data_IF_644133609255
#
_entry.id   IF_644133609255
#
_cell.length_a   1.000
_cell.length_b   1.000
_cell.length_c   1.000
_cell.angle_alpha   90.00
_cell.angle_beta   90.00
_cell.angle_gamma   90.00
#
_symmetry.space_group_name_H-M   'P 1'
#
loop_
_entity.id
_entity.type
_entity.pdbx_description
1 polymer ?
#
# COMPACT_ATOMS: atom_id res chain seq x y z
N UNK A 1 7.21 -4.13 -18.25
CA UNK A 1 6.35 -5.16 -18.25
C UNK A 1 6.57 -6.24 -18.88
N UNK A 2 7.22 -5.67 -20.34
CA UNK A 2 7.79 -6.78 -21.46
C UNK A 2 9.25 -7.70 -21.18
N UNK A 3 10.24 -7.10 -20.23
CA UNK A 3 11.06 -7.56 -19.48
C UNK A 3 10.89 -7.91 -18.62
N UNK A 4 9.65 -8.17 -17.74
CA UNK A 4 9.21 -9.27 -16.70
C UNK A 4 8.74 -10.50 -17.57
N UNK A 5 7.81 -10.16 -18.67
CA UNK A 5 7.40 -11.41 -19.44
C UNK A 5 8.44 -12.16 -19.89
N UNK A 6 9.43 -11.36 -20.65
CA UNK A 6 10.30 -12.04 -20.91
C UNK A 6 11.10 -13.43 -19.49
N UNK A 7 11.40 -12.88 -18.67
CA UNK A 7 12.16 -12.99 -17.22
C UNK A 7 11.02 -14.22 -17.34
N UNK A 8 9.51 -14.01 -16.79
CA UNK A 8 8.98 -15.33 -16.50
C UNK A 8 8.62 -16.20 -17.53
N UNK A 9 9.26 -16.10 -18.69
CA UNK A 9 8.85 -16.92 -19.62
C UNK A 9 10.14 -18.12 -19.86
N UNK A 10 11.78 -17.22 -19.42
CA UNK A 10 12.59 -18.14 -19.28
C UNK A 10 12.22 -18.99 -17.81
N UNK A 11 11.91 -18.09 -16.60
CA UNK A 11 11.79 -18.87 -15.76
C UNK A 11 11.45 -20.32 -15.91
N UNK A 12 12.11 -21.49 -15.64
CA UNK A 12 12.29 -23.06 -15.90
C UNK A 12 11.12 -23.45 -14.56
N UNK A 13 11.15 -24.43 -14.47
CA UNK A 13 9.95 -24.76 -13.17
C UNK A 13 11.09 -24.92 -12.16
N UNK A 14 10.08 -24.39 -10.95
CA UNK A 14 10.86 -24.49 -9.77
C UNK A 14 11.11 -25.51 -8.90
N UNK A 15 12.63 -25.49 -8.81
CA UNK A 15 13.03 -26.73 -7.96
C UNK A 15 11.95 -27.64 -6.51
N UNK A 16 11.56 -28.44 -6.75
CA UNK A 16 10.26 -28.76 -5.58
C UNK A 16 10.58 -29.67 -4.77
N UNK A 17 12.20 -29.63 -4.56
CA UNK A 17 12.79 -29.58 -3.52
C UNK A 17 13.07 -28.69 -1.95
N UNK A 18 12.70 -27.54 -2.56
CA UNK A 18 13.06 -26.23 -1.81
C UNK A 18 11.49 -25.41 -1.36
N UNK A 19 11.21 -24.93 -0.45
CA UNK A 19 10.18 -23.78 -0.12
C UNK A 19 9.89 -22.93 -1.04
N UNK A 20 11.21 -21.84 -1.03
CA UNK A 20 11.46 -20.68 -2.25
C UNK A 20 11.33 -21.39 -3.50
N UNK A 21 10.80 -20.75 -4.20
CA UNK A 21 10.70 -20.79 -5.65
C UNK A 21 12.13 -20.82 -6.15
N UNK A 22 12.82 -21.34 -6.61
CA UNK A 22 13.93 -20.76 -7.25
C UNK A 22 14.25 -22.07 -8.55
N UNK A 23 14.76 -20.89 -9.58
CA UNK A 23 15.31 -21.95 -10.71
C UNK A 23 16.47 -21.33 -11.18
N UNK A 24 17.12 -22.73 -12.12
CA UNK A 24 18.21 -21.74 -12.60
C UNK A 24 17.89 -21.78 -14.19
N UNK A 25 18.81 -20.88 -15.10
CA UNK A 25 18.14 -20.21 -15.88
C UNK A 25 19.16 -20.31 -17.44
N UNK A 26 19.72 -21.88 -16.84
CA UNK A 26 20.75 -22.74 -17.59
C UNK A 26 21.91 -22.77 -16.83
N UNK A 27 23.13 -24.00 -17.52
CA UNK A 27 24.24 -24.02 -16.80
C UNK A 27 25.43 -22.91 -16.46
N UNK A 28 25.14 -21.81 -16.59
CA UNK A 28 26.10 -20.35 -16.25
C UNK A 28 25.70 -19.22 -16.04
N UNK A 29 24.02 -19.52 -15.56
CA UNK A 29 23.76 -18.29 -14.78
C UNK A 29 23.36 -18.51 -12.83
N UNK A 30 23.44 -17.33 -12.37
CA UNK A 30 23.40 -18.31 -11.08
C UNK A 30 21.18 -18.69 -10.86
N UNK A 31 21.91 -18.95 -9.26
CA UNK A 31 20.09 -19.14 -9.43
C UNK A 31 19.56 -18.08 -8.75
N UNK A 32 17.92 -17.96 -9.32
CA UNK A 32 17.38 -17.06 -9.10
C UNK A 32 16.19 -17.74 -8.31
N UNK A 33 15.73 -16.57 -7.33
CA UNK A 33 14.86 -16.97 -5.92
C UNK A 33 13.43 -16.23 -6.26
N UNK A 34 12.24 -16.74 -5.53
CA UNK A 34 11.37 -15.39 -5.24
C UNK A 34 11.30 -15.92 -3.51
N UNK A 35 10.58 -14.89 -2.78
CA UNK A 35 10.53 -15.26 -1.59
C UNK A 35 9.64 -16.04 -1.04
N UNK A 36 9.56 -17.34 -0.40
CA UNK A 36 8.75 -17.97 0.25
C UNK A 36 7.63 -17.24 0.90
N UNK A 37 8.05 -16.28 1.35
CA UNK A 37 6.89 -15.67 2.46
C UNK A 37 6.86 -14.21 2.04
N UNK A 38 5.62 -13.32 2.70
CA UNK A 38 5.25 -12.18 2.44
C UNK A 38 4.67 -11.45 3.40
N UNK A 39 5.55 -10.10 4.03
CA UNK A 39 5.02 -9.96 5.44
C UNK A 39 3.97 -8.30 4.31
N UNK A 40 2.70 -8.45 4.79
CA UNK A 40 1.89 -7.51 3.96
C UNK A 40 1.52 -7.02 4.96
N UNK A 41 1.34 -5.28 4.78
CA UNK A 41 0.52 -4.53 5.49
C UNK A 41 1.17 -3.15 4.84
N UNK A 42 0.47 -1.95 5.40
CA UNK A 42 -0.02 -0.58 4.38
C UNK A 42 1.32 0.04 5.45
N UNK A 43 2.05 1.00 5.20
CA UNK A 43 3.40 2.08 5.70
C UNK A 43 2.54 2.07 7.24
N UNK A 44 3.62 2.50 8.44
CA UNK A 44 3.61 2.48 9.77
C UNK A 44 2.97 1.29 10.41
N UNK A 45 2.69 -0.30 9.57
CA UNK A 45 2.35 -1.76 10.27
C UNK A 45 2.90 -1.82 10.87
N UNK A 46 4.04 -2.29 10.84
CA UNK A 46 5.86 -3.00 11.22
C UNK A 46 5.73 -4.52 10.32
N UNK A 47 6.02 -3.77 9.09
CA UNK A 47 6.20 -5.38 8.39
C UNK A 47 7.91 -5.49 8.34
N UNK A 48 8.56 -4.58 8.05
CA UNK A 48 10.37 -4.40 7.99
C UNK A 48 10.83 -4.89 9.77
N UNK A 49 9.58 -4.29 10.76
CA UNK A 49 10.36 -4.71 12.12
C UNK A 49 9.79 -6.70 12.75
N UNK A 50 8.89 -6.79 11.96
CA UNK A 50 8.87 -8.52 12.18
C UNK A 50 9.73 -9.22 11.01
N UNK A 51 9.65 -9.10 9.98
CA UNK A 51 11.06 -9.04 8.78
C UNK A 51 12.21 -9.20 9.39
N UNK A 52 12.61 -7.94 10.08
CA UNK A 52 13.78 -8.02 10.96
C UNK A 52 14.06 -9.36 12.16
N UNK A 53 13.13 -9.03 12.86
CA UNK A 53 13.27 -9.94 13.92
C UNK A 53 13.19 -11.25 13.29
N UNK A 54 12.24 -12.02 12.51
CA UNK A 54 12.37 -13.35 12.00
C UNK A 54 13.78 -13.54 11.19
N UNK A 55 14.07 -12.59 10.87
CA UNK A 55 15.72 -12.41 9.72
C UNK A 55 17.27 -13.18 11.42
N UNK A 56 16.78 -12.16 12.52
CA UNK A 56 17.29 -12.18 13.21
C UNK A 56 17.31 -13.35 14.18
N UNK A 57 16.01 -14.37 14.28
CA UNK A 57 15.57 -15.06 15.10
C UNK A 57 15.36 -16.40 15.36
N UNK A 58 14.49 -16.40 14.04
CA UNK A 58 13.77 -17.66 13.27
C UNK A 58 15.51 -18.27 12.58
N UNK A 59 15.07 -19.71 13.07
CA UNK A 59 17.02 -20.36 12.43
C UNK A 59 16.80 -20.88 10.98
N UNK A 60 15.48 -20.92 10.36
CA UNK A 60 15.47 -21.09 8.72
C UNK A 60 14.94 -20.40 7.92
N UNK A 61 15.25 -19.09 8.63
CA UNK A 61 14.97 -17.65 7.59
C UNK A 61 16.40 -16.87 7.15
N UNK A 62 16.77 -17.12 6.17
CA UNK A 62 17.98 -16.81 5.45
C UNK A 62 18.21 -15.73 5.26
N UNK A 63 17.33 -14.93 4.72
CA UNK A 63 17.14 -13.53 3.69
C UNK A 63 15.69 -13.22 3.88
N UNK A 64 15.84 -11.60 4.48
CA UNK A 64 14.56 -10.95 4.51
C UNK A 64 14.61 -9.45 4.24
N UNK A 65 14.00 -9.36 3.02
CA UNK A 65 14.32 -7.63 2.48
C UNK A 65 13.09 -7.05 2.49
N UNK A 66 13.04 -5.53 1.92
CA UNK A 66 11.77 -4.47 1.56
C UNK A 66 12.28 -3.80 0.48
N UNK A 67 12.36 -4.57 -1.09
CA UNK A 67 13.07 -4.21 -2.33
C UNK A 67 11.56 -3.15 -2.83
N UNK A 68 10.49 -3.31 -2.29
CA UNK A 68 9.17 -2.63 -2.82
C UNK A 68 9.10 -3.32 -4.25
N UNK A 69 9.26 -4.02 -4.68
CA UNK A 69 9.68 -4.50 -6.20
C UNK A 69 7.82 -4.19 -6.34
N UNK A 70 6.81 -4.82 -5.79
CA UNK A 70 5.25 -4.47 -6.05
C UNK A 70 4.74 -3.64 -6.47
N UNK A 71 4.96 -2.67 -5.50
CA UNK A 71 4.46 -1.43 -5.51
C UNK A 71 5.31 -0.33 -6.24
N UNK A 72 6.70 -0.23 -6.79
CA UNK A 72 7.22 0.25 -7.59
C UNK A 72 7.40 -0.18 -9.16
N UNK A 73 7.62 0.80 -9.85
CA UNK A 73 7.83 0.50 -11.37
C UNK A 73 9.18 0.26 -11.73
N UNK A 74 10.40 0.89 -10.96
CA UNK A 74 11.66 0.76 -11.68
C UNK A 74 12.25 -0.22 -11.69
N UNK A 75 12.27 -1.21 -10.95
CA UNK A 75 12.84 -2.45 -10.78
C UNK A 75 12.33 -3.35 -11.85
N UNK A 76 13.36 -4.52 -11.88
CA UNK A 76 13.41 -5.43 -12.87
C UNK A 76 12.78 -6.40 -12.28
N UNK A 77 12.04 -7.79 -12.74
CA UNK A 77 11.94 -8.78 -12.13
C UNK A 77 13.28 -9.64 -11.49
N UNK A 78 14.06 -9.79 -12.66
CA UNK A 78 15.12 -10.26 -12.69
C UNK A 78 16.02 -9.66 -11.66
N UNK A 79 16.09 -8.43 -11.05
CA UNK A 79 17.09 -7.55 -9.87
C UNK A 79 16.52 -8.03 -8.69
N UNK A 80 14.62 -8.49 -8.84
CA UNK A 80 14.05 -8.52 -7.63
C UNK A 80 14.72 -10.08 -7.01
N UNK A 81 14.82 -10.95 -8.19
CA UNK A 81 14.94 -12.42 -7.65
C UNK A 81 16.01 -12.79 -7.25
N UNK A 82 16.99 -11.87 -7.79
CA UNK A 82 18.45 -11.99 -7.40
C UNK A 82 18.89 -11.32 -5.83
N UNK A 83 17.95 -10.88 -5.88
CA UNK A 83 17.67 -10.03 -3.98
C UNK A 83 18.13 -11.38 -3.25
N UNK A 84 17.11 -12.53 -3.44
CA UNK A 84 17.09 -13.92 -2.90
C UNK A 84 18.05 -14.77 -3.48
N UNK A 85 18.76 -14.69 -4.54
CA UNK A 85 19.20 -15.48 -5.01
C UNK A 85 19.97 -16.47 -3.92
N UNK A 86 20.57 -15.85 -3.01
CA UNK A 86 21.60 -16.71 -1.81
C UNK A 86 21.18 -17.52 -1.01
N UNK A 87 19.38 -17.94 -1.17
CA UNK A 87 19.15 -19.10 -0.38
C UNK A 87 18.87 -20.22 -1.59
N UNK A 88 19.37 -20.03 -2.26
CA UNK A 88 20.08 -20.87 -3.36
C UNK A 88 20.99 -22.30 -2.88
N UNK A 89 21.80 -21.13 -2.40
CA UNK A 89 23.51 -22.41 -1.79
C UNK A 89 22.73 -22.91 -0.63
N UNK A 90 21.93 -22.10 -0.14
CA UNK A 90 21.69 -22.69 1.36
C UNK A 90 21.23 -24.08 1.93
N UNK A 91 20.66 -24.37 3.01
CA UNK A 91 19.73 -25.42 2.99
C UNK A 91 18.98 -25.20 3.03
N UNK A 92 18.18 -26.98 2.34
CA UNK A 92 16.94 -26.59 1.36
C UNK A 92 15.56 -25.89 2.11
N UNK A 93 15.94 -26.34 3.65
CA UNK A 93 14.52 -26.21 3.87
C UNK A 93 14.81 -24.29 4.98
N UNK A 94 15.91 -23.53 4.32
CA UNK A 94 16.23 -22.08 4.66
C UNK A 94 15.29 -21.45 3.65
N UNK A 95 14.50 -20.52 4.18
CA UNK A 95 13.28 -19.91 3.51
C UNK A 95 13.74 -18.03 3.12
N UNK A 96 13.46 -17.57 2.37
CA UNK A 96 13.27 -15.97 2.02
C UNK A 96 11.91 -15.08 1.92
N UNK A 97 12.23 -14.07 2.69
CA UNK A 97 10.69 -13.20 2.57
C UNK A 97 10.87 -11.89 2.37
N UNK A 98 10.05 -11.36 1.86
CA UNK A 98 9.85 -10.61 1.59
C UNK A 98 8.81 -9.36 2.69
N UNK A 99 9.16 -7.90 3.28
CA UNK A 99 8.89 -7.49 4.10
C UNK A 99 8.78 -5.87 3.67
N UNK A 100 8.38 -5.21 2.56
CA UNK A 100 8.36 -4.35 1.84
C UNK A 100 7.10 -3.90 2.36
N UNK A 101 6.88 -2.72 2.94
CA UNK A 101 5.27 -1.83 3.33
C UNK A 101 4.62 -1.35 2.17
N UNK A 102 3.39 -1.18 1.72
CA UNK A 102 2.49 -0.71 0.90
C UNK A 102 1.64 -1.58 0.14
N UNK A 103 2.58 -3.05 -0.01
CA UNK A 103 1.85 -3.91 -0.74
C UNK A 103 0.59 -4.33 -0.49
N UNK A 104 0.09 -4.59 0.89
CA UNK A 104 -1.03 -4.56 0.71
C UNK A 104 -2.33 -3.92 -0.08
N UNK A 105 -2.00 -2.18 0.17
CA UNK A 105 -2.92 -1.59 -0.44
C UNK A 105 -2.79 -1.35 -2.06
N UNK A 106 -4.14 -2.07 -2.56
CA UNK A 106 -3.74 -2.09 -4.15
C UNK A 106 -4.31 -0.49 -4.50
N UNK A 107 -4.07 0.54 -4.11
CA UNK A 107 -4.37 2.08 -4.73
C UNK A 107 -3.23 2.38 -5.67
N UNK A 108 -3.94 2.72 -6.84
CA UNK A 108 -3.40 3.50 -7.67
C UNK A 108 -1.69 3.77 -7.66
N UNK A 109 -1.86 5.24 -6.61
CA UNK A 109 -0.08 5.12 -5.59
C UNK A 109 0.49 4.05 -5.76
N UNK A 110 0.11 3.13 -4.54
CA UNK A 110 0.63 1.91 -4.49
C UNK A 110 0.97 0.61 -5.73
N UNK A 111 0.73 0.66 -6.42
CA UNK A 111 0.28 -0.25 -7.62
C UNK A 111 0.41 0.48 -8.87
N UNK A 112 1.77 1.52 -8.51
CA UNK A 112 2.23 2.32 -9.80
C UNK A 112 2.56 1.14 -11.15
N UNK A 113 3.41 -0.24 -10.77
CA UNK A 113 4.09 -1.48 -11.63
C UNK A 113 2.94 -1.45 -12.62
N UNK A 114 1.46 -1.18 -12.09
CA UNK A 114 0.31 -1.62 -13.41
C UNK A 114 -0.40 -0.30 -13.56
N UNK A 115 0.31 0.70 -13.32
CA UNK A 115 -0.56 1.87 -13.85
C UNK A 115 0.91 2.95 -14.65
N UNK A 116 1.64 2.20 -15.19
CA UNK A 116 2.59 2.65 -15.98
C UNK A 116 2.18 3.74 -16.99
N UNK A 117 1.14 3.08 -17.88
CA UNK A 117 0.49 3.81 -18.86
C UNK A 117 0.04 5.09 -18.77
N UNK A 118 -1.01 4.93 -17.68
CA UNK A 118 -1.59 6.31 -16.58
C UNK A 118 -0.71 7.11 -16.73
N UNK A 119 0.89 6.40 -16.16
CA UNK A 119 1.85 7.58 -15.15
C UNK A 119 2.89 8.42 -16.76
N UNK A 120 2.74 7.59 -17.48
CA UNK A 120 3.86 8.07 -18.79
C UNK A 120 2.55 9.07 -19.18
N UNK A 121 1.17 8.95 -19.48
CA UNK A 121 0.34 9.56 -20.11
C UNK A 121 0.25 10.90 -19.13
N UNK A 122 -0.17 11.22 -17.49
CA UNK A 122 0.10 11.63 -16.99
C UNK A 122 1.26 12.92 -16.66
N UNK A 123 2.29 12.56 -17.01
CA UNK A 123 3.90 13.26 -17.62
C UNK A 123 4.02 13.87 -18.58
N UNK A 124 3.67 13.31 -19.77
CA UNK A 124 3.58 13.98 -20.84
C UNK A 124 2.98 15.05 -20.94
N UNK A 125 1.31 14.80 -20.63
CA UNK A 125 0.33 15.75 -20.66
C UNK A 125 0.38 16.77 -19.99
N UNK A 126 1.07 16.82 -18.74
CA UNK A 126 1.39 17.67 -17.61
C UNK A 126 2.60 18.56 -17.97
N UNK A 127 3.71 17.97 -18.71
CA UNK A 127 4.54 18.35 -19.27
C UNK A 127 4.03 19.45 -20.12
N UNK A 128 3.38 19.17 -21.23
CA UNK A 128 2.65 20.18 -22.24
C UNK A 128 2.02 21.39 -21.64
N UNK A 129 1.03 21.02 -20.57
CA UNK A 129 0.07 21.92 -19.94
C UNK A 129 1.47 22.95 -19.49
N UNK A 130 2.23 23.00 -18.98
CA UNK A 130 3.20 23.68 -18.41
C UNK A 130 3.35 24.58 -19.55
N UNK A 131 3.55 24.71 -20.79
CA UNK A 131 3.87 25.80 -21.65
C UNK A 131 2.58 26.54 -21.97
N UNK A 132 1.33 26.57 -20.86
CA UNK A 132 0.16 27.47 -21.02
C UNK A 132 -0.01 28.11 -20.21
N UNK A 133 -0.74 29.43 -20.19
CA UNK A 133 -0.82 30.72 -19.48
C UNK A 133 -1.66 30.33 -18.06
N UNK A 134 -0.76 30.43 -16.77
CA UNK A 134 -1.48 30.72 -15.96
C UNK A 134 -2.78 32.06 -16.06
N UNK A 135 -2.23 32.97 -16.23
CA UNK A 135 -4.09 34.20 -16.58
C UNK A 135 -5.07 33.93 -16.86
N UNK A 136 -5.67 33.82 -16.08
CA UNK A 136 -7.36 33.93 -15.92
C UNK A 136 -7.67 34.76 -17.83
N UNK A 137 -8.56 34.52 -18.27
CA UNK A 137 -8.78 34.93 -19.67
C UNK A 137 -9.70 35.66 -19.27
N UNK A 138 -10.85 35.73 -18.88
CA UNK A 138 -12.18 35.78 -18.94
C UNK A 138 -12.60 37.08 -17.72
N UNK A 139 -11.56 37.35 -16.11
CA UNK A 139 -11.40 37.81 -15.41
C UNK A 139 -9.84 38.48 -15.14
N UNK A 140 -9.59 39.51 -16.11
CA UNK A 140 -8.67 40.41 -15.58
C UNK A 140 -8.52 41.00 -14.38
N UNK A 141 -9.65 41.01 -13.42
CA UNK A 141 -9.62 41.05 -11.84
C UNK A 141 -9.00 39.95 -10.56
N UNK A 142 -9.15 38.77 -11.08
CA UNK A 142 -8.79 38.09 -10.83
C UNK A 142 -6.84 37.81 -10.36
N UNK A 143 -6.92 37.26 -9.23
CA UNK A 143 -5.35 37.42 -8.80
C UNK A 143 -4.60 35.77 -9.22
N UNK A 144 -3.60 36.24 -9.45
CA UNK A 144 -3.17 34.64 -9.66
C UNK A 144 -2.58 34.07 -8.32
N UNK A 145 -3.81 33.56 -7.32
CA UNK A 145 -3.45 32.96 -6.05
C UNK A 145 -3.75 32.34 -6.33
N UNK A 146 -3.14 31.06 -5.05
CA UNK A 146 -3.91 29.17 -4.99
C UNK A 146 -5.33 29.07 -5.04
N UNK A 147 -5.77 30.15 -3.95
CA UNK A 147 -7.41 30.10 -3.59
C UNK A 147 -8.28 30.29 -4.60
N UNK A 148 -8.04 31.62 -5.93
CA UNK A 148 -8.80 31.63 -7.10
C UNK A 148 -8.34 30.57 -7.98
N UNK A 149 -7.29 29.94 -7.91
CA UNK A 149 -6.95 28.52 -8.95
C UNK A 149 -7.70 27.17 -8.25
N UNK A 150 -7.54 27.58 -7.12
CA UNK A 150 -8.29 26.40 -6.04
C UNK A 150 -9.88 26.63 -6.51
N UNK A 151 -10.40 27.61 -6.34
CA UNK A 151 -12.12 28.08 -7.04
C UNK A 151 -12.56 27.67 -8.20
N UNK A 152 -11.42 27.76 -9.50
CA UNK A 152 -12.07 27.73 -10.63
C UNK A 152 -11.60 25.97 -11.10
N UNK A 153 -10.89 25.15 -10.60
CA UNK A 153 -10.53 24.26 -10.77
C UNK A 153 -11.45 22.97 -11.45
N UNK A 154 -10.95 22.37 -12.69
CA UNK A 154 -12.27 21.62 -13.32
C UNK A 154 -13.33 22.31 -14.04
N UNK A 155 -13.58 23.92 -13.93
CA UNK A 155 -14.18 24.67 -14.60
C UNK A 155 -13.78 25.39 -16.15
N UNK A 156 -15.00 25.70 -16.66
CA UNK A 156 -14.03 26.41 -17.82
C UNK A 156 -13.71 27.87 -17.94
N UNK A 157 -13.51 28.49 -16.15
CA UNK A 157 -12.69 29.68 -16.11
C UNK A 157 -11.32 29.12 -15.33
N UNK A 158 -11.21 28.21 -15.37
CA UNK A 158 -9.63 27.69 -15.06
C UNK A 158 -9.04 28.36 -16.10
N UNK A 159 -7.64 29.18 -15.33
CA UNK A 159 -6.45 29.31 -16.51
C UNK A 159 -6.08 28.40 -17.79
N UNK A 160 -6.10 28.34 -18.83
CA UNK A 160 -5.66 27.45 -19.79
C UNK A 160 -4.68 26.79 -19.24
N UNK A 161 -3.56 26.98 -18.48
CA UNK A 161 -3.01 26.18 -17.87
C UNK A 161 -3.78 24.46 -16.97
N UNK A 162 -5.06 25.44 -15.86
CA UNK A 162 -5.41 25.05 -15.48
C UNK A 162 -6.02 23.41 -15.97
N UNK A 163 -7.04 24.35 -17.20
CA UNK A 163 -7.93 23.55 -17.70
C UNK A 163 -7.37 22.58 -18.74
N UNK A 164 -5.75 22.62 -19.12
CA UNK A 164 -5.23 21.34 -19.66
C UNK A 164 -4.87 20.45 -18.88
N UNK A 165 -4.45 20.38 -17.63
CA UNK A 165 -4.40 19.79 -16.59
C UNK A 165 -5.82 18.94 -15.47
N UNK A 166 -6.33 19.60 -15.29
CA UNK A 166 -7.86 19.45 -15.02
C UNK A 166 -9.17 18.96 -15.76
N UNK A 167 -9.16 19.78 -16.85
CA UNK A 167 -10.00 19.49 -17.83
C UNK A 167 -10.92 20.16 -17.26
N UNK A 168 -12.04 20.14 -17.35
CA UNK A 168 -13.68 20.79 -17.31
C UNK A 168 -14.55 20.03 -17.08
N UNK A 169 -15.01 19.61 -15.72
CA UNK A 169 -16.06 18.51 -15.15
C UNK A 169 -16.92 18.56 -16.02
N UNK A 170 -17.17 17.23 -15.93
CA UNK A 170 -18.79 17.23 -17.15
C UNK A 170 -18.37 17.37 -18.52
N UNK A 171 -17.41 17.86 -19.04
CA UNK A 171 -17.37 18.23 -20.74
C UNK A 171 -16.28 16.84 -21.21
N UNK A 172 -16.99 15.89 -22.15
CA UNK A 172 -16.04 15.07 -22.47
C UNK A 172 -15.18 15.51 -23.13
N UNK A 173 -15.28 16.88 -23.90
CA UNK A 173 -14.46 17.87 -25.13
C UNK A 173 -13.20 18.22 -24.18
N UNK A 174 -13.12 18.52 -22.93
CA UNK A 174 -11.92 18.63 -22.12
C UNK A 174 -11.57 17.94 -21.02
N UNK A 175 -11.40 16.26 -21.49
CA UNK A 175 -10.57 15.24 -20.05
C UNK A 175 -9.88 16.17 -19.60
N UNK A 176 -8.78 16.87 -19.41
CA UNK A 176 -7.92 17.28 -19.25
C UNK A 176 -6.83 15.83 -18.98
N UNK A 177 -5.69 15.87 -18.48
CA UNK A 177 -4.49 15.01 -18.09
C UNK A 177 -5.17 13.36 -17.50
N UNK A 178 -5.90 13.31 -16.42
CA UNK A 178 -6.67 12.61 -15.89
C UNK A 178 -7.43 11.89 -16.57
N UNK A 179 -8.09 12.35 -16.95
CA UNK A 179 -9.46 11.84 -17.96
C UNK A 179 -8.66 11.13 -19.28
N UNK A 180 -7.67 12.01 -19.50
CA UNK A 180 -6.99 11.38 -20.96
C UNK A 180 -6.26 10.24 -20.43
N UNK A 181 -5.82 10.12 -19.59
CA UNK A 181 -4.67 9.32 -19.08
C UNK A 181 -5.59 7.43 -18.54
N UNK A 182 -6.97 8.29 -18.00
CA UNK A 182 -7.85 7.16 -17.48
C UNK A 182 -8.62 6.20 -18.89
N UNK A 183 -8.36 7.40 -20.02
CA UNK A 183 -9.12 6.84 -21.07
C UNK A 183 -8.01 5.77 -21.63
N UNK A 184 -6.78 5.48 -21.40
CA UNK A 184 -5.57 4.36 -21.80
C UNK A 184 -5.54 3.68 -20.78
N UNK A 185 -6.17 3.77 -19.36
CA UNK A 185 -5.94 2.83 -18.74
C UNK A 185 -7.29 2.85 -17.48
N UNK A 186 -8.03 1.95 -18.67
CA UNK A 186 -9.62 2.63 -17.52
C UNK A 186 -9.45 1.03 -16.28
N UNK A 187 -10.15 1.60 -15.15
CA UNK A 187 -10.37 0.41 -13.90
C UNK A 187 -11.68 -0.17 -14.23
N UNK A 188 -11.95 -1.27 -13.74
CA UNK A 188 -12.71 -2.41 -13.90
C UNK A 188 -14.16 -2.04 -14.18
N UNK A 189 -14.46 -0.56 -12.93
CA UNK A 189 -15.66 -0.58 -13.11
C UNK A 189 -16.13 0.31 -14.56
N UNK A 190 -14.87 0.80 -15.08
CA UNK A 190 -14.84 1.71 -16.23
C UNK A 190 -14.46 1.00 -17.42
N UNK A 191 -14.70 -0.80 -17.37
CA UNK A 191 -14.39 -1.65 -18.80
C UNK A 191 -13.01 -1.77 -18.91
N UNK A 192 -12.23 -1.28 -17.68
CA UNK A 192 -10.98 -2.09 -17.49
C UNK A 192 -10.76 -3.52 -17.37
N UNK A 193 -9.06 -4.09 -17.48
CA UNK A 193 -8.42 -5.09 -17.21
C UNK A 193 -8.82 -5.66 -16.09
N UNK A 194 -8.98 -4.78 -15.07
CA UNK A 194 -9.66 -5.45 -13.60
C UNK A 194 -8.10 -6.40 -12.80
N UNK A 195 -6.92 -6.11 -13.31
CA UNK A 195 -6.16 -6.94 -12.68
C UNK A 195 -5.40 -5.78 -11.77
N UNK A 196 -4.81 -6.21 -10.69
CA UNK A 196 -4.06 -5.60 -9.42
C UNK A 196 -2.78 -6.45 -9.06
N UNK A 197 -2.32 -5.89 -8.10
CA UNK A 197 -0.84 -6.76 -7.74
C UNK A 197 -0.77 -8.03 -7.64
N UNK A 198 -1.89 -8.73 -6.57
CA UNK A 198 -2.21 -10.03 -6.48
C UNK A 198 -2.07 -10.75 -8.20
N UNK A 199 -3.14 -10.48 -8.76
CA UNK A 199 -2.86 -10.87 -10.14
C UNK A 199 -1.61 -11.26 -10.51
N UNK A 200 -0.47 -10.00 -10.82
CA UNK A 200 0.72 -10.13 -11.23
C UNK A 200 1.33 -11.25 -10.54
N UNK A 201 1.78 -11.10 -9.36
CA UNK A 201 1.72 -11.68 -8.13
C UNK A 201 1.23 -13.46 -8.84
N UNK A 202 0.79 -13.64 -8.92
CA UNK A 202 -0.01 -15.17 -9.17
C UNK A 202 0.81 -15.70 -10.26
N UNK A 203 0.55 -14.70 -11.73
CA UNK A 203 0.91 -15.15 -12.62
C UNK A 203 2.91 -15.19 -12.60
N UNK A 204 3.45 -14.57 -11.76
CA UNK A 204 5.13 -14.82 -11.38
C UNK A 204 4.85 -16.21 -9.94
N UNK A 205 4.16 -16.74 -9.70
CA UNK A 205 4.27 -17.66 -8.65
C UNK A 205 3.52 -18.86 -9.30
N UNK A 206 2.95 -19.02 -10.31
CA UNK A 206 1.91 -20.12 -10.96
C UNK A 206 1.25 -21.12 -10.08
N UNK A 207 1.58 -22.48 -9.65
CA UNK A 207 0.86 -23.27 -9.13
C UNK A 207 1.23 -23.12 -7.39
N UNK A 208 2.40 -22.24 -6.91
CA UNK A 208 3.37 -22.24 -5.71
C UNK A 208 2.81 -21.29 -4.91
N UNK A 209 1.57 -21.02 -4.57
CA UNK A 209 1.51 -19.03 -3.97
C UNK A 209 1.98 -19.05 -2.90
N UNK A 210 2.91 -18.00 -2.39
CA UNK A 210 3.66 -17.69 -1.54
C UNK A 210 2.47 -17.56 -0.05
N UNK A 211 3.16 -17.67 1.02
CA UNK A 211 2.50 -17.54 2.42
C UNK A 211 2.46 -16.00 2.84
N UNK A 212 1.65 -15.80 2.98
CA UNK A 212 1.22 -14.03 3.27
C UNK A 212 1.05 -14.19 4.75
N UNK A 213 1.73 -13.09 5.58
CA UNK A 213 1.44 -12.49 6.57
C UNK A 213 0.86 -11.12 6.92
N UNK A 214 -0.38 -10.84 7.21
CA UNK A 214 -1.06 -9.74 7.09
C UNK A 214 -0.96 -9.02 7.97
N UNK A 215 -0.51 -7.50 8.11
CA UNK A 215 -0.28 -6.80 9.69
C UNK A 215 -1.53 -5.98 9.45
N UNK A 216 -2.37 -5.60 10.00
CA UNK A 216 -3.44 -4.92 10.50
C UNK A 216 -3.19 -4.28 11.86
N UNK A 217 -2.94 -2.81 11.89
CA UNK A 217 -3.34 -1.96 12.86
C UNK A 217 -4.62 -0.86 12.98
N UNK A 218 -5.51 -0.86 14.47
CA UNK A 218 -6.03 0.22 14.32
C UNK A 218 -6.04 1.07 13.80
N UNK A 219 -7.23 1.49 12.67
CA UNK A 219 -6.99 2.13 11.70
C UNK A 219 -6.83 3.85 11.72
N UNK A 220 -7.20 4.18 13.09
CA UNK A 220 -7.02 5.51 13.52
C UNK A 220 -5.80 5.97 14.10
N UNK A 221 -5.24 5.14 14.76
CA UNK A 221 -3.79 4.94 15.58
C UNK A 221 -2.87 4.79 14.32
N UNK A 222 -3.21 4.02 13.44
CA UNK A 222 -2.13 3.93 12.09
C UNK A 222 -2.17 5.31 11.37
N UNK A 223 -3.20 6.20 11.18
CA UNK A 223 -3.45 7.59 10.35
C UNK A 223 -2.76 8.54 11.50
N UNK A 224 -2.75 8.93 12.86
CA UNK A 224 -2.31 9.51 13.79
C UNK A 224 -0.70 9.05 13.65
N UNK A 225 -0.28 7.76 13.51
CA UNK A 225 1.19 7.35 13.87
C UNK A 225 1.95 7.92 12.75
N UNK A 226 0.92 7.97 11.25
CA UNK A 226 1.75 8.53 9.91
C UNK A 226 1.68 10.20 9.73
N UNK A 227 0.64 10.43 10.40
CA UNK A 227 0.78 12.32 10.65
C UNK A 227 1.84 12.53 11.49
N UNK A 228 2.51 11.66 12.49
CA UNK A 228 3.53 11.94 13.66
C UNK A 228 5.10 12.31 12.94
N UNK A 229 5.10 10.78 12.24
CA UNK A 229 6.37 9.95 11.70
C UNK A 229 6.66 11.48 10.28
N UNK A 230 5.62 11.33 9.34
CA UNK A 230 6.02 12.22 8.36
C UNK A 230 6.25 13.94 8.18
N UNK A 231 7.13 14.55 7.75
CA UNK A 231 7.06 16.08 8.07
C UNK A 231 6.33 16.86 7.24
N UNK A 232 5.61 16.18 5.92
CA UNK A 232 4.61 17.17 5.25
C UNK A 232 3.32 17.00 6.15
N UNK A 233 3.08 16.01 6.45
CA UNK A 233 1.41 16.39 6.90
C UNK A 233 1.83 17.64 8.46
N UNK A 234 2.94 17.78 9.52
CA UNK A 234 2.74 18.49 10.41
C UNK A 234 3.34 20.08 9.46
N UNK A 235 4.22 19.98 8.49
CA UNK A 235 4.22 21.24 7.75
C UNK A 235 2.44 21.87 7.46
N UNK A 236 2.15 20.88 6.98
CA UNK A 236 0.61 21.69 6.05
C UNK A 236 -0.24 21.97 7.31
N UNK A 237 -0.87 21.15 8.36
CA UNK A 237 -1.63 21.51 9.54
C UNK A 237 -1.41 21.57 10.35
N UNK A 238 -0.31 21.61 11.25
CA UNK A 238 0.48 22.05 12.41
C UNK A 238 1.15 20.60 13.13
N UNK A 239 2.30 20.60 13.62
CA UNK A 239 2.75 19.75 14.76
C UNK A 239 1.98 19.48 15.89
N UNK A 240 0.77 19.54 16.15
CA UNK A 240 0.27 19.11 17.68
C UNK A 240 -1.49 18.57 16.93
N UNK A 241 -1.89 18.19 18.12
CA UNK A 241 -3.30 17.46 18.04
C UNK A 241 -4.25 17.84 17.14
N UNK A 242 -4.53 19.60 17.38
CA UNK A 242 -5.49 20.35 16.40
C UNK A 242 -4.91 20.19 15.12
N UNK A 243 -3.81 19.97 14.75
CA UNK A 243 -3.26 20.04 13.50
C UNK A 243 -3.66 18.32 13.04
N UNK A 244 -3.60 17.29 13.85
CA UNK A 244 -4.20 16.06 13.20
C UNK A 244 -5.63 15.75 13.12
N UNK A 245 -6.25 16.91 14.02
CA UNK A 245 -7.72 16.76 14.23
C UNK A 245 -7.98 17.25 12.52
N UNK A 246 -7.69 18.59 12.55
CA UNK A 246 -7.86 18.91 11.02
C UNK A 246 -7.51 18.05 10.07
N UNK A 247 -6.53 17.59 10.00
CA UNK A 247 -5.95 16.68 8.76
C UNK A 247 -6.73 15.40 8.69
N UNK A 248 -7.43 14.85 9.59
CA UNK A 248 -7.95 13.44 9.92
C UNK A 248 -9.59 13.96 9.43
N UNK A 249 -10.00 15.35 9.63
CA UNK A 249 -11.25 15.10 9.57
C UNK A 249 -12.14 16.15 7.68
N UNK A 250 -10.47 16.59 7.71
CA UNK A 250 -10.23 16.91 6.00
C UNK A 250 -10.99 15.56 5.11
N UNK A 251 -9.43 14.29 5.84
CA UNK A 251 -9.46 13.14 5.32
C UNK A 251 -10.70 12.79 4.90
N UNK A 252 -11.33 12.24 6.14
CA UNK A 252 -12.79 11.72 6.34
C UNK A 252 -13.84 12.13 5.40
N UNK A 253 -13.93 13.73 5.30
CA UNK A 253 -14.64 14.39 4.80
C UNK A 253 -14.65 14.45 3.47
N UNK A 254 -13.43 14.33 2.74
CA UNK A 254 -12.76 14.55 0.83
C UNK A 254 -13.60 12.72 0.69
N UNK A 255 -13.32 11.71 1.69
CA UNK A 255 -13.32 10.65 1.40
C UNK A 255 -15.06 10.20 1.21
N UNK A 256 -15.97 11.04 2.18
CA UNK A 256 -17.22 10.81 2.17
C UNK A 256 -17.59 11.58 0.93
N UNK A 257 -17.39 12.61 0.83
CA UNK A 257 -17.75 13.23 -0.45
C UNK A 257 -17.36 12.20 -1.96
N UNK A 258 -16.52 11.81 -1.68
CA UNK A 258 -16.30 10.39 -2.94
C UNK A 258 -17.09 9.55 -3.25
N UNK A 259 -17.81 9.27 -2.03
CA UNK A 259 -18.84 8.12 -2.11
C UNK A 259 -20.47 8.71 -2.48
N UNK A 260 -20.40 9.70 -1.70
CA UNK A 260 -21.84 10.70 -2.12
C UNK A 260 -21.83 11.00 -3.28
N UNK A 261 -21.12 11.30 -4.06
CA UNK A 261 -20.75 11.53 -5.78
C UNK A 261 -21.70 10.18 -6.06
N UNK A 262 -21.75 9.08 -5.72
CA UNK A 262 -22.11 7.87 -6.00
C UNK A 262 -20.98 7.10 -6.68
N UNK A 263 -19.90 7.46 -6.59
CA UNK A 263 -18.71 6.47 -6.94
C UNK A 263 -18.40 5.11 -5.71
N UNK A 264 -18.32 4.12 -6.50
CA UNK A 264 -18.32 3.10 -5.23
C UNK A 264 -17.25 3.00 -4.40
N UNK A 265 -16.89 2.49 -3.02
CA UNK A 265 -16.38 2.11 -1.90
C UNK A 265 -14.92 1.35 -2.86
N UNK A 266 -15.06 0.15 -3.28
CA UNK A 266 -13.45 0.14 -4.05
C UNK A 266 -12.97 1.09 -5.01
N UNK A 267 -13.71 1.69 -5.81
CA UNK A 267 -13.73 2.72 -6.62
C UNK A 267 -12.75 4.44 -5.82
N UNK A 268 -13.29 4.37 -4.99
CA UNK A 268 -12.58 5.85 -3.84
C UNK A 268 -11.38 5.44 -3.14
N UNK A 269 -10.99 4.31 -3.02
CA UNK A 269 -10.19 3.46 -1.98
C UNK A 269 -9.32 3.02 -2.98
N UNK A 270 -9.14 2.72 -4.19
CA UNK A 270 -8.10 2.34 -5.59
C UNK A 270 -7.66 3.64 -6.42
N UNK A 271 -8.59 4.56 -6.39
CA UNK A 271 -8.45 5.79 -7.36
C UNK A 271 -8.96 6.81 -6.71
N UNK A 272 -9.24 7.37 -5.87
CA UNK A 272 -9.61 8.80 -5.36
C UNK A 272 -9.47 9.83 -5.95
N UNK A 273 -8.02 10.17 -6.14
CA UNK A 273 -7.31 11.59 -7.18
C UNK A 273 -8.21 11.12 -8.51
N UNK A 274 -8.16 10.42 -9.11
CA UNK A 274 -8.76 9.89 -10.64
C UNK A 274 -10.39 10.48 -11.09
N UNK A 275 -10.71 10.99 -9.70
CA UNK A 275 -12.28 10.89 -10.03
C UNK A 275 -12.68 11.87 -10.44
N UNK A 276 -11.94 13.29 -9.82
CA UNK A 276 -11.85 14.29 -9.93
C UNK A 276 -10.57 15.84 -9.28
N UNK A 277 -10.63 16.64 -10.20
CA UNK A 277 -9.46 17.78 -9.85
C UNK A 277 -9.38 18.20 -8.32
N UNK A 278 -10.78 17.90 -8.20
CA UNK A 278 -10.96 18.77 -6.42
C UNK A 278 -10.41 17.00 -5.43
N UNK A 279 -10.55 15.98 -6.26
CA UNK A 279 -9.81 14.63 -5.21
C UNK A 279 -8.47 14.74 -5.51
N UNK A 280 -8.01 15.03 -6.84
CA UNK A 280 -6.43 15.18 -7.00
C UNK A 280 -5.86 16.17 -5.93
N UNK A 281 -6.44 17.28 -5.74
CA UNK A 281 -6.38 18.44 -5.31
C UNK A 281 -5.93 18.06 -3.57
N UNK A 282 -6.90 17.03 -3.15
CA UNK A 282 -6.76 16.74 -1.53
C UNK A 282 -5.45 16.46 -1.33
N UNK A 283 -4.75 17.18 0.08
CA UNK A 283 -3.45 16.69 0.12
C UNK A 283 -3.09 15.57 0.59
N UNK A 284 -1.70 15.14 -0.12
CA UNK A 284 -1.34 13.39 -0.55
C UNK A 284 -2.60 12.44 -1.00
N UNK A 285 -3.61 12.79 -1.55
CA UNK A 285 -4.88 12.14 -2.30
C UNK A 285 -5.65 11.47 -1.08
N UNK A 286 -5.76 11.55 0.66
CA UNK A 286 -5.99 10.89 1.57
C UNK A 286 -5.45 9.60 1.51
N UNK A 287 -4.49 9.18 0.99
CA UNK A 287 -3.92 8.08 1.26
C UNK A 287 -3.34 7.16 2.19
N UNK A 288 -3.05 7.97 3.63
CA UNK A 288 -3.02 7.79 4.38
C UNK A 288 -4.54 6.99 5.18
N UNK A 289 -5.27 7.90 4.76
CA UNK A 289 -6.94 7.61 5.52
C UNK A 289 -7.26 6.39 4.43
N UNK A 290 -6.41 6.19 3.28
CA UNK A 290 -7.13 4.93 2.52
C UNK A 290 -6.50 3.74 2.96
N UNK A 291 -5.01 3.52 2.69
CA UNK A 291 -4.28 2.48 3.22
C UNK A 291 -4.72 1.86 4.50
N UNK A 292 -5.61 2.56 5.83
CA UNK A 292 -6.43 1.75 6.74
C UNK A 292 -7.50 0.58 6.30
N UNK A 293 -7.84 1.39 5.06
CA UNK A 293 -9.15 0.54 4.36
C UNK A 293 -9.23 -1.32 3.89
N UNK A 294 -8.67 -1.80 5.13
CA UNK A 294 -8.28 -3.11 4.87
C UNK A 294 -9.34 -4.51 4.53
N UNK A 295 -10.25 -4.24 4.91
CA UNK A 295 -10.91 -4.91 4.03
C UNK A 295 -11.38 -4.95 2.19
N UNK A 296 -11.45 -3.85 2.37
CA UNK A 296 -11.53 -3.49 0.43
C UNK A 296 -10.09 -4.09 0.12
N UNK A 297 -8.96 -3.69 0.01
CA UNK A 297 -7.11 -4.52 -0.36
C UNK A 297 -7.66 -6.18 0.05
N UNK A 298 -7.96 -6.10 1.29
CA UNK A 298 -7.50 -7.84 1.20
C UNK A 298 -8.45 -8.55 0.33
N UNK A 299 -9.80 -8.46 0.25
CA UNK A 299 -10.81 -9.11 -0.29
C UNK A 299 -10.23 -9.24 -1.83
N UNK A 300 -9.46 -8.09 -2.30
CA UNK A 300 -8.99 -8.07 -3.91
C UNK A 300 -7.46 -9.47 -3.85
N UNK A 301 -6.78 -9.12 -2.79
CA UNK A 301 -5.92 -10.33 -2.65
C UNK A 301 -6.75 -11.99 -2.47
N UNK A 302 -7.60 -12.18 -1.91
CA UNK A 302 -8.55 -13.06 -1.22
C UNK A 302 -9.66 -13.42 -2.66
N UNK A 303 -9.49 -12.64 -3.33
CA UNK A 303 -9.77 -13.03 -5.07
C UNK A 303 -9.02 -13.63 -5.73
N UNK A 304 -7.91 -13.78 -5.10
CA UNK A 304 -6.45 -14.03 -6.25
C UNK A 304 -6.00 -15.38 -5.82
N UNK A 305 -5.48 -15.29 -4.01
CA UNK A 305 -5.13 -16.14 -3.94
C UNK A 305 -5.60 -16.80 -2.41
N UNK A 306 -5.38 -18.17 -2.41
CA UNK A 306 -5.89 -19.08 -1.75
C UNK A 306 -6.02 -18.58 -0.36
N UNK A 307 -7.46 -18.77 0.88
CA UNK A 307 -7.28 -18.21 2.02
C UNK A 307 -6.16 -19.10 3.05
N UNK A 308 -5.97 -20.28 2.89
CA UNK A 308 -5.19 -20.58 3.54
C UNK A 308 -3.47 -20.05 3.34
N UNK A 309 -3.11 -19.04 2.34
CA UNK A 309 -2.04 -18.79 2.25
C UNK A 309 -1.70 -17.90 3.19
N UNK A 310 -3.20 -17.16 3.96
CA UNK A 310 -3.16 -15.42 4.60
C UNK A 310 -2.95 -16.25 5.97
N UNK A 311 -2.12 -15.35 6.95
CA UNK A 311 -2.21 -14.81 7.98
C UNK A 311 -2.77 -13.94 8.80
N UNK A 312 -3.51 -13.39 8.78
CA UNK A 312 -3.89 -11.87 9.46
C UNK A 312 -3.54 -11.65 10.68
N UNK A 313 -2.95 -10.83 10.88
CA UNK A 313 -2.35 -10.71 12.62
C UNK A 313 -2.66 -9.14 12.81
N UNK A 314 -3.02 -8.99 14.43
CA UNK A 314 -3.22 -7.43 14.95
C UNK A 314 -1.58 -6.90 15.40
N UNK A 315 -1.00 -5.90 14.62
CA UNK A 315 0.16 -4.85 15.25
C UNK A 315 0.29 -5.02 16.58
N UNK A 316 -1.08 -4.39 17.46
CA UNK A 316 -1.31 -4.12 18.81
C UNK A 316 -0.85 -5.80 19.56
N UNK A 317 -1.19 -6.96 19.30
CA UNK A 317 -0.99 -8.64 19.52
C UNK A 317 0.58 -8.79 19.13
N UNK A 318 1.21 -8.32 17.92
CA UNK A 318 2.68 -8.45 17.59
C UNK A 318 3.32 -7.39 18.93
N UNK A 319 3.08 -6.32 18.77
CA UNK A 319 3.93 -5.54 19.41
C UNK A 319 3.41 -5.39 21.06
N UNK A 320 2.75 -6.10 21.82
CA UNK A 320 1.89 -6.52 23.44
C UNK A 320 3.37 -6.02 24.16
N UNK A 321 2.86 -5.43 25.24
CA UNK A 321 3.83 -4.63 26.95
C UNK A 321 3.51 -6.67 27.42
N UNK A 322 2.64 -7.05 27.35
CA UNK A 322 1.99 -8.40 27.90
C UNK A 322 2.68 -9.65 26.64
N UNK A 323 3.92 -9.69 27.20
CA UNK A 323 4.84 -11.24 26.98
C UNK A 323 3.94 -12.05 26.57
N UNK A 324 3.29 -12.68 26.96
CA UNK A 324 2.28 -13.91 26.71
C UNK A 324 1.40 -13.63 25.25
N UNK A 325 0.52 -12.28 25.15
CA UNK A 325 -0.07 -11.99 23.89
C UNK A 325 1.10 -12.00 22.73
N UNK A 326 2.26 -11.10 23.20
CA UNK A 326 2.93 -11.02 21.80
C UNK A 326 3.56 -12.31 21.32
N UNK A 327 4.03 -13.61 22.40
CA UNK A 327 4.96 -14.60 21.96
C UNK A 327 3.44 -15.35 21.42
N UNK A 328 2.19 -15.22 21.69
CA UNK A 328 1.25 -16.50 21.74
C UNK A 328 0.97 -15.94 19.63
N UNK A 329 0.84 -14.57 19.28
CA UNK A 329 1.24 -13.68 18.13
C UNK A 329 2.15 -14.39 17.16
N UNK A 330 3.67 -14.57 17.75
CA UNK A 330 4.53 -14.99 16.93
C UNK A 330 4.36 -16.48 16.75
N UNK A 331 4.11 -16.81 17.48
CA UNK A 331 3.73 -18.39 17.32
C UNK A 331 2.80 -18.65 16.41
N UNK A 332 1.97 -18.10 15.89
CA UNK A 332 0.81 -17.86 15.31
C UNK A 332 1.40 -17.57 13.48
N UNK A 333 2.30 -16.81 14.04
CA UNK A 333 2.92 -16.20 12.12
C UNK A 333 4.40 -17.41 12.12
N UNK A 334 5.10 -18.06 13.05
CA UNK A 334 6.10 -19.07 12.60
C UNK A 334 5.52 -20.56 12.19
N UNK A 335 4.49 -20.83 13.10
CA UNK A 335 3.01 -21.74 12.18
C UNK A 335 2.65 -21.63 10.98
N UNK A 336 2.18 -20.43 10.58
CA UNK A 336 1.66 -20.01 9.23
C UNK A 336 2.32 -20.08 8.42
N UNK A 337 4.03 -19.45 8.33
CA UNK A 337 5.00 -20.07 7.97
C UNK A 337 5.56 -21.38 7.37
N UNK A 338 5.28 -22.46 8.35
CA UNK A 338 5.67 -23.53 8.70
C UNK A 338 7.89 -23.34 8.95
N UNK A 339 7.64 -22.56 9.72
CA UNK A 339 8.98 -22.64 10.35
C UNK A 339 9.01 -22.97 12.13
N UNK A 340 10.21 -23.29 12.75
CA UNK A 340 9.99 -23.71 14.29
C UNK A 340 9.18 -22.51 15.18
N UNK A 341 7.67 -23.40 15.85
CA UNK A 341 7.17 -22.42 16.47
C UNK A 341 6.83 -22.76 18.07
N UNK A 342 8.53 -23.15 18.40
CA UNK A 342 8.62 -23.49 19.87
C UNK A 342 8.12 -22.65 20.83
N UNK A 343 7.70 -22.33 21.74
CA UNK A 343 8.04 -21.73 22.54
C UNK A 343 8.88 -21.02 23.33
N UNK A 344 10.14 -21.03 22.86
CA UNK A 344 11.67 -20.90 23.30
C UNK A 344 11.56 -19.66 21.88
N UNK A 345 11.49 -19.94 20.63
CA UNK A 345 11.99 -19.37 19.32
C UNK A 345 11.18 -18.39 19.64
N UNK A 346 9.66 -18.54 19.60
CA UNK A 346 7.89 -17.68 19.56
C UNK A 346 8.78 -16.40 21.01
N UNK A 347 9.17 -16.94 22.06
CA UNK A 347 9.21 -15.90 22.87
C UNK A 347 10.40 -15.19 22.66
N UNK A 348 11.61 -15.79 22.45
CA UNK A 348 12.97 -14.91 22.00
C UNK A 348 12.09 -13.86 20.92
N UNK A 349 11.82 -14.20 20.17
CA UNK A 349 11.04 -12.96 18.91
C UNK A 349 10.18 -12.20 19.18
N UNK A 350 9.35 -12.55 20.31
CA UNK A 350 8.44 -11.70 20.79
C UNK A 350 9.30 -10.18 21.57
N UNK A 351 10.14 -11.09 22.33
CA UNK A 351 10.95 -10.35 23.13
C UNK A 351 12.27 -9.25 22.83
N UNK A 352 12.53 -9.37 21.42
CA UNK A 352 13.55 -8.48 20.57
C UNK A 352 13.20 -7.41 20.29
N UNK A 353 14.44 -6.89 21.21
CA UNK A 353 14.31 -5.40 20.93
C UNK A 353 14.16 -5.16 19.67
N UNK A 354 13.64 -3.86 19.65
CA UNK A 354 13.13 -3.07 17.69
C UNK A 354 14.13 -3.19 17.29
N UNK A 355 14.77 -3.15 16.12
CA UNK A 355 15.82 -2.61 14.82
C UNK A 355 15.42 -1.03 14.57
N UNK A 356 14.48 -0.89 14.45
CA UNK A 356 13.62 0.50 14.23
C UNK A 356 12.39 1.31 14.99
N UNK A 357 12.21 2.37 15.22
CA UNK A 357 10.99 2.88 16.16
C UNK A 357 10.10 2.99 15.62
N UNK A 358 9.93 2.69 14.13
CA UNK A 358 9.13 3.54 13.30
C UNK A 358 7.62 2.94 12.95
N UNK A 359 7.55 1.52 13.95
CA UNK A 359 6.33 0.98 14.34
C UNK A 359 5.70 1.47 15.93
N UNK A 360 6.40 2.07 16.81
CA UNK A 360 6.24 2.49 17.73
C UNK A 360 5.20 3.58 17.28
N UNK A 361 4.18 3.41 18.53
CA UNK A 361 3.07 3.76 18.41
C UNK A 361 3.23 5.59 19.02
N UNK A 362 2.35 6.13 18.15
CA UNK A 362 2.64 8.17 18.86
C UNK A 362 1.89 8.19 20.21
N UNK A 363 1.17 7.21 20.62
CA UNK A 363 1.04 6.37 22.07
C UNK A 363 1.78 6.63 23.34
N UNK A 364 2.77 6.44 23.03
CA UNK A 364 4.52 6.60 23.84
C UNK A 364 4.89 7.89 24.32
N UNK A 365 4.35 8.65 23.74
CA UNK A 365 4.80 10.38 23.85
C UNK A 365 3.46 11.09 24.43
N UNK A 366 3.52 10.93 25.71
CA UNK A 366 2.72 12.23 26.17
C UNK A 366 2.17 13.17 25.35
N UNK A 367 2.77 13.52 24.61
CA UNK A 367 2.41 15.26 23.89
C UNK A 367 1.76 14.81 22.63
N UNK A 368 1.62 13.29 22.45
CA UNK A 368 0.95 12.65 20.99
C UNK A 368 -0.10 11.93 21.34
N UNK A 369 -0.73 12.08 22.28
CA UNK A 369 -2.12 11.15 22.92
C UNK A 369 -3.31 12.35 21.68
N UNK A 370 -3.60 11.09 20.62
CA UNK A 370 -4.60 11.59 20.09
C UNK A 370 -6.27 11.69 21.10
N UNK A 371 -6.74 13.02 20.30
CA UNK A 371 -8.11 13.47 21.23
C UNK A 371 -8.93 12.34 21.25
N UNK A 372 -9.58 12.58 22.02
CA UNK A 372 -11.24 11.54 22.41
C UNK A 372 -11.84 11.77 21.48
N UNK A 373 -12.14 13.32 20.85
CA UNK A 373 -13.62 13.78 20.18
C UNK A 373 -13.12 13.03 18.62
N UNK A 374 -12.02 12.95 17.83
CA UNK A 374 -11.27 12.74 16.81
C UNK A 374 -10.96 10.92 16.75
N UNK A 375 -10.59 10.33 18.03
CA UNK A 375 -10.64 8.97 18.13
C UNK A 375 -12.54 8.71 18.18
N UNK A 376 -13.30 9.32 18.81
CA UNK A 376 -14.95 8.62 18.51
C UNK A 376 -15.10 8.61 16.80
N UNK A 377 -14.54 9.92 16.09
CA UNK A 377 -15.11 10.24 14.90
C UNK A 377 -14.29 9.04 13.87
N UNK A 378 -13.36 8.98 13.91
CA UNK A 378 -12.16 8.09 13.31
C UNK A 378 -12.94 6.47 13.39
N UNK A 379 -13.03 6.23 14.75
CA UNK A 379 -13.84 4.75 14.80
C UNK A 379 -15.27 4.90 14.31
N UNK A 380 -16.11 5.81 14.46
CA UNK A 380 -17.27 6.03 13.88
C UNK A 380 -16.65 5.41 12.08
N UNK A 381 -15.72 6.40 11.35
CA UNK A 381 -15.56 6.15 10.20
C UNK A 381 -15.22 4.84 9.80
N UNK A 382 -14.44 4.15 10.49
CA UNK A 382 -14.00 2.85 10.43
C UNK A 382 -14.78 1.54 10.67
N UNK A 383 -15.93 1.68 11.44
CA UNK A 383 -16.69 0.66 12.01
C UNK A 383 -17.10 -0.06 11.25
N UNK A 384 -17.45 0.22 9.94
CA UNK A 384 -17.99 -0.52 8.78
C UNK A 384 -17.16 -1.85 8.55
N UNK A 385 -15.86 -0.85 7.84
CA UNK A 385 -14.64 -1.58 7.33
C UNK A 385 -14.55 -3.11 8.16
N UNK A 386 -14.34 -2.47 9.66
CA UNK A 386 -13.82 -3.16 10.31
C UNK A 386 -14.40 -4.75 10.86
N UNK A 387 -15.69 -3.89 10.84
CA UNK A 387 -17.06 -5.44 10.91
C UNK A 387 -16.32 -6.51 9.44
N UNK A 388 -16.77 -6.09 8.25
CA UNK A 388 -16.09 -6.23 7.14
C UNK A 388 -15.18 -7.17 6.90
N UNK A 389 -13.94 -6.46 7.58
CA UNK A 389 -12.89 -7.04 7.43
C UNK A 389 -12.48 -8.53 8.68
N UNK A 390 -13.21 -8.45 9.92
CA UNK A 390 -13.68 -9.41 10.84
C UNK A 390 -14.62 -10.56 9.81
N UNK A 391 -15.92 -10.41 9.24
CA UNK A 391 -16.01 -11.52 8.54
C UNK A 391 -15.93 -11.94 7.36
N UNK A 392 -14.22 -11.42 6.69
CA UNK A 392 -13.44 -11.70 5.27
C UNK A 392 -12.45 -12.72 6.22
N UNK A 393 -11.67 -12.30 7.59
CA UNK A 393 -10.85 -13.31 8.03
C UNK A 393 -11.67 -13.93 9.03
N UNK A 394 -12.82 -14.33 9.34
CA UNK A 394 -13.47 -15.06 10.29
C UNK A 394 -13.15 -14.92 11.36
N UNK A 395 -12.56 -14.06 12.37
CA UNK A 395 -12.31 -13.92 13.04
C UNK A 395 -12.43 -12.36 13.60
N UNK A 396 -12.71 -12.25 14.89
CA UNK A 396 -13.02 -10.19 15.67
C UNK A 396 -11.61 -9.94 15.97
N UNK A 397 -11.33 -8.84 15.07
CA UNK A 397 -10.03 -8.29 15.51
C UNK A 397 -10.38 -7.34 16.30
N UNK A 398 -11.37 -6.60 16.03
CA UNK A 398 -11.38 -5.27 16.84
C UNK A 398 -12.92 -4.94 17.50
#
# INVERSE_FOLDING_TARGET
MEEDLDFIGRAGVPDAGRKNPCWTTGDSTPPMCLPYFYILGAWQSGTEELGSRLLAGAPTVGVVRAPHFWNEHTKTLENYANTFASVATMERNVVAGDASPGYLATSWSESIRFHRAYLDHMRDCWAECQTKSSKFEDDESAKDTADEDAARRGTSRASPRRRCIDGVEGDPKAPGCVGEANAKDPYDESGGHGLSLPHLMSTVYGSSPPRFVVIVREPGARLHSAFWHYEHYKKQYGANEDGFAAYAEQMMTMFQKCLDRGNPLRGCANRFETYSPEFEAVFYHADALIKSMYDVFLETWLDVFPRESFLVVKGEDLWSDDVNTSTAAMRRVLKHLDLDASDETARRLATMNATSNDWRFARDDPERVMRDDIRTKLDAFFAPRLQRLATLVGEDLY
#
